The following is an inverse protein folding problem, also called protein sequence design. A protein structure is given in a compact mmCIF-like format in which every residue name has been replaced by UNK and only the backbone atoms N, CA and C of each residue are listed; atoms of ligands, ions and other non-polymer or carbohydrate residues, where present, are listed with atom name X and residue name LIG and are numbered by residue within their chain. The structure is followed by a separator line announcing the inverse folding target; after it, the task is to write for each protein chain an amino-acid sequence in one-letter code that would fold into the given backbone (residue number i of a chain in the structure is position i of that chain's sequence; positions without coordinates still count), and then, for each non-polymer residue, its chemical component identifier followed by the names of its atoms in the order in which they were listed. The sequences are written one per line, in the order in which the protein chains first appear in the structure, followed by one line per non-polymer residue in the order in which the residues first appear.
data_IF_025997862542
#
_entry.id   IF_025997862542
#
_cell.length_a   1.000
_cell.length_b   1.000
_cell.length_c   1.000
_cell.angle_alpha   90.00
_cell.angle_beta   90.00
_cell.angle_gamma   90.00
#
_symmetry.space_group_name_H-M   'P 1'
#
loop_
_entity.id
_entity.type
_entity.pdbx_description
1 polymer ?
#
# COMPACT_ATOMS: atom_id res chain seq x y z
N UNK A 1 16.78 55.71 19.58
CA UNK A 1 16.73 55.10 18.28
C UNK A 1 16.48 53.70 18.18
N UNK A 2 17.01 53.02 18.52
CA UNK A 2 17.18 51.09 18.05
C UNK A 2 16.15 50.45 18.82
N UNK A 3 16.02 51.18 20.27
CA UNK A 3 14.28 50.76 20.86
C UNK A 3 13.01 50.44 20.17
N UNK A 4 13.16 51.94 19.57
CA UNK A 4 12.01 52.02 19.23
C UNK A 4 11.26 51.25 18.01
N UNK A 5 12.71 51.20 17.13
CA UNK A 5 12.76 50.27 16.09
C UNK A 5 12.02 48.79 16.57
N UNK A 6 12.74 48.23 17.43
CA UNK A 6 11.90 46.84 17.90
C UNK A 6 10.76 47.12 18.07
N UNK A 7 9.88 47.93 19.53
CA UNK A 7 8.77 48.25 19.59
C UNK A 7 7.79 48.12 18.41
N UNK A 8 8.28 48.98 17.41
CA UNK A 8 7.70 49.33 15.76
C UNK A 8 7.61 47.39 15.40
N UNK A 9 8.56 46.71 15.31
CA UNK A 9 8.72 45.97 14.62
C UNK A 9 8.54 44.75 15.46
N UNK A 10 7.67 44.92 16.62
CA UNK A 10 6.96 43.80 17.31
C UNK A 10 5.60 44.32 17.17
N UNK A 11 4.89 45.08 17.30
CA UNK A 11 3.71 45.20 17.32
C UNK A 11 3.25 44.98 15.51
N UNK A 12 4.21 45.20 14.59
CA UNK A 12 3.60 45.27 12.86
C UNK A 12 3.50 43.96 12.85
N UNK A 13 4.70 43.07 13.62
CA UNK A 13 4.11 41.37 13.73
C UNK A 13 3.30 40.94 14.36
N UNK A 14 2.93 41.64 15.66
CA UNK A 14 1.31 41.01 16.13
C UNK A 14 0.11 40.95 15.54
N UNK A 15 -0.02 42.19 14.71
CA UNK A 15 -0.90 42.77 13.82
C UNK A 15 -1.19 41.72 12.55
N UNK A 16 0.05 40.95 12.09
CA UNK A 16 -0.25 40.01 11.03
C UNK A 16 -0.41 38.58 11.55
N UNK A 17 -0.41 38.46 12.55
CA UNK A 17 -0.97 36.83 13.05
C UNK A 17 -2.11 37.17 14.18
N UNK A 18 -2.94 38.31 14.27
CA UNK A 18 -4.08 37.95 14.76
C UNK A 18 -5.05 37.42 13.38
N UNK A 19 -5.37 36.49 14.02
CA UNK A 19 -6.90 36.54 12.99
C UNK A 19 -7.99 37.45 12.99
N UNK A 20 -8.33 38.01 11.76
CA UNK A 20 -9.31 38.82 12.13
C UNK A 20 -10.95 38.19 12.38
N UNK A 21 -10.95 37.96 13.66
CA UNK A 21 -12.02 38.21 14.74
C UNK A 21 -12.44 39.46 14.48
N UNK A 22 -13.23 39.56 13.33
CA UNK A 22 -14.03 40.60 13.55
C UNK A 22 -15.42 40.53 14.34
N UNK A 23 -15.55 40.69 15.26
CA UNK A 23 -16.26 40.95 16.68
C UNK A 23 -16.96 42.12 15.66
N UNK A 24 -17.45 42.04 15.22
CA UNK A 24 -18.99 43.03 14.60
C UNK A 24 -19.89 43.06 15.82
N UNK A 25 -20.26 43.99 16.49
CA UNK A 25 -21.21 44.20 17.35
C UNK A 25 -22.21 44.29 16.69
N UNK A 26 -23.00 43.75 16.28
CA UNK A 26 -24.48 43.56 16.02
C UNK A 26 -25.49 42.36 16.96
N UNK A 27 -26.02 42.93 17.87
CA UNK A 27 -26.94 41.97 18.49
C UNK A 27 -28.16 41.32 18.18
N UNK A 28 -28.11 40.96 16.42
CA UNK A 28 -28.85 40.06 15.51
C UNK A 28 -28.03 38.64 15.66
N UNK A 29 -28.51 37.90 16.25
CA UNK A 29 -28.22 36.12 16.31
C UNK A 29 -28.13 36.07 14.85
N UNK A 30 -26.76 36.14 14.20
CA UNK A 30 -26.52 35.22 12.76
C UNK A 30 -25.86 34.08 13.20
N UNK A 31 -26.48 33.17 12.57
CA UNK A 31 -26.30 31.88 12.16
C UNK A 31 -24.56 32.23 11.16
N UNK A 32 -23.37 31.99 11.74
CA UNK A 32 -22.58 31.67 10.77
C UNK A 32 -22.43 30.51 10.19
N UNK A 33 -21.88 30.15 8.98
CA UNK A 33 -21.36 28.47 9.01
C UNK A 33 -19.46 28.56 8.66
N UNK A 34 -19.26 27.81 9.10
CA UNK A 34 -17.82 27.51 8.95
C UNK A 34 -17.49 26.52 8.05
N UNK A 35 -16.86 26.46 7.48
CA UNK A 35 -16.18 25.03 6.42
C UNK A 35 -15.26 24.51 6.78
N UNK A 36 -15.16 23.15 7.50
CA UNK A 36 -14.12 22.56 7.93
C UNK A 36 -13.64 21.63 6.96
N UNK A 37 -12.34 21.63 6.26
CA UNK A 37 -11.40 20.60 5.41
C UNK A 37 -10.56 19.97 6.54
N UNK A 38 -10.52 18.45 5.90
CA UNK A 38 -9.45 17.79 6.45
C UNK A 38 -9.18 17.01 5.49
N UNK A 39 -7.61 16.50 4.95
CA UNK A 39 -7.96 15.22 4.76
C UNK A 39 -7.06 14.25 5.46
N UNK A 40 -7.44 12.69 4.81
CA UNK A 40 -6.43 12.11 5.62
C UNK A 40 -5.98 10.88 4.25
N UNK A 41 -4.50 11.34 4.42
CA UNK A 41 -3.78 10.32 3.44
C UNK A 41 -4.14 8.47 3.60
N UNK A 42 -4.00 7.93 2.93
CA UNK A 42 -3.90 5.89 2.78
C UNK A 42 -3.12 5.52 3.50
N UNK A 43 -3.70 4.70 4.41
CA UNK A 43 -2.73 4.09 5.31
C UNK A 43 -2.40 2.70 5.74
N UNK A 44 -1.41 2.14 5.60
CA UNK A 44 -1.86 0.25 5.81
C UNK A 44 -0.12 -0.24 6.11
N UNK A 45 -0.45 -1.22 6.10
CA UNK A 45 0.65 -2.46 6.66
C UNK A 45 0.28 -3.83 5.82
N UNK A 46 1.40 -4.17 4.83
CA UNK A 46 1.24 -5.76 4.30
C UNK A 46 2.11 -6.51 4.95
N UNK A 47 1.75 -7.66 5.36
CA UNK A 47 2.33 -8.84 6.03
C UNK A 47 2.31 -9.94 4.76
N UNK A 48 3.72 -10.52 4.10
CA UNK A 48 3.87 -10.90 3.27
C UNK A 48 4.55 -12.76 3.81
N UNK A 49 4.55 -13.64 3.71
CA UNK A 49 4.96 -14.98 4.18
C UNK A 49 6.29 -15.01 4.11
N UNK A 50 7.29 -14.85 4.89
CA UNK A 50 9.01 -14.57 4.92
C UNK A 50 9.41 -16.21 3.96
N UNK A 51 8.86 -17.01 4.20
CA UNK A 51 9.22 -18.43 3.46
C UNK A 51 7.85 -19.05 2.88
N UNK A 52 8.38 -19.87 1.72
CA UNK A 52 7.07 -20.52 1.33
C UNK A 52 7.94 -21.57 0.98
N UNK A 53 7.64 -22.86 1.63
CA UNK A 53 7.98 -24.09 1.22
C UNK A 53 7.43 -25.30 0.60
N UNK A 54 7.77 -25.47 -1.02
CA UNK A 54 6.90 -25.72 -2.04
C UNK A 54 6.16 -27.45 -1.66
N UNK A 55 6.99 -28.14 -0.78
CA UNK A 55 6.91 -29.15 -0.56
C UNK A 55 5.55 -29.34 0.22
N UNK A 56 5.54 -28.22 1.07
CA UNK A 56 4.92 -28.35 2.32
C UNK A 56 3.30 -27.85 1.56
N UNK A 57 3.30 -26.49 0.91
CA UNK A 57 2.06 -25.52 -0.06
C UNK A 57 2.78 -25.00 -1.19
N UNK A 58 1.53 -24.88 -2.04
CA UNK A 58 1.60 -24.58 -2.92
C UNK A 58 1.14 -22.77 -2.50
N UNK A 59 0.92 -22.66 -1.77
CA UNK A 59 -0.27 -21.50 -1.60
C UNK A 59 0.91 -20.22 -0.60
N UNK A 60 0.42 -19.11 -0.92
CA UNK A 60 1.32 -17.95 -0.25
C UNK A 60 -0.19 -17.09 0.22
N UNK A 61 0.18 -17.45 1.70
CA UNK A 61 -1.01 -15.78 1.94
C UNK A 61 -0.57 -14.23 1.69
N UNK A 62 -1.16 -13.72 1.79
CA UNK A 62 -0.72 -11.79 2.20
C UNK A 62 -2.27 -11.52 2.77
N UNK A 63 -2.05 -10.88 3.99
CA UNK A 63 -2.64 -9.77 5.19
C UNK A 63 -2.18 -8.34 4.87
N UNK A 64 -3.45 -7.75 5.04
CA UNK A 64 -3.78 -6.02 5.37
C UNK A 64 -3.88 -6.17 6.37
N UNK A 65 -3.43 -4.96 7.19
CA UNK A 65 -3.47 -4.83 8.44
C UNK A 65 -3.42 -3.24 8.71
N UNK A 66 -4.14 -2.71 9.36
CA UNK A 66 -4.22 -0.99 10.31
C UNK A 66 -4.86 -0.35 8.71
N UNK A 67 -5.36 -0.53 8.07
CA UNK A 67 -5.81 -0.40 6.35
C UNK A 67 -7.22 0.74 6.74
N UNK A 68 -6.57 2.21 6.08
CA UNK A 68 -7.32 2.67 6.27
C UNK A 68 -7.48 3.40 4.46
N UNK A 69 -8.20 2.84 3.58
CA UNK A 69 -7.89 3.52 2.06
C UNK A 69 -8.81 4.15 1.92
N UNK A 70 -8.56 5.20 1.27
CA UNK A 70 -9.70 5.97 0.73
C UNK A 70 -10.56 4.98 -0.08
N UNK A 71 -11.88 5.49 -0.21
CA UNK A 71 -12.86 5.11 -0.61
C UNK A 71 -12.80 4.92 -2.35
N UNK A 72 -13.10 3.87 -3.19
CA UNK A 72 -12.55 3.41 -4.58
C UNK A 72 -11.31 4.34 -5.11
N UNK A 73 -10.28 3.28 -3.72
CA UNK A 73 -8.79 3.00 -3.89
C UNK A 73 -8.99 1.74 -3.72
N UNK A 74 -7.95 1.24 -3.99
CA UNK A 74 -7.17 -0.48 -3.83
C UNK A 74 -6.22 -0.28 -3.67
N UNK A 75 -4.88 -1.12 -2.79
CA UNK A 75 -3.65 -1.96 -2.43
C UNK A 75 -3.33 -2.41 -3.46
N UNK A 76 -2.67 -2.74 -4.07
CA UNK A 76 -2.18 -3.76 -5.48
C UNK A 76 -0.64 -4.30 -4.84
N UNK A 77 -0.33 -5.69 -4.80
CA UNK A 77 0.71 -6.08 -4.48
C UNK A 77 1.32 -6.90 -5.87
N UNK A 78 2.52 -6.25 -6.19
CA UNK A 78 3.10 -6.68 -7.79
C UNK A 78 4.28 -7.56 -7.10
N UNK A 79 4.62 -8.79 -7.67
CA UNK A 79 5.86 -9.27 -7.61
C UNK A 79 7.23 -8.58 -8.74
N UNK A 80 8.14 -8.22 -8.43
CA UNK A 80 9.17 -7.35 -9.21
C UNK A 80 10.29 -8.06 -10.41
N UNK A 81 10.27 -9.13 -9.42
CA UNK A 81 11.41 -10.13 -9.75
C UNK A 81 11.00 -11.35 -10.77
N UNK A 82 10.36 -11.18 -11.64
CA UNK A 82 9.21 -12.34 -12.46
C UNK A 82 10.54 -11.72 -13.81
N UNK A 83 10.96 -13.17 -14.18
CA UNK A 83 11.47 -13.44 -15.94
C UNK A 83 10.95 -12.95 -16.51
N UNK A 84 11.33 -13.63 -17.83
CA UNK A 84 9.95 -13.02 -19.25
C UNK A 84 8.95 -13.90 -19.27
N UNK A 85 8.84 -14.69 -18.59
CA UNK A 85 7.47 -15.85 -18.78
C UNK A 85 6.75 -15.83 -17.52
N UNK A 86 6.55 -14.71 -16.62
CA UNK A 86 6.14 -14.08 -15.80
C UNK A 86 6.33 -15.51 -14.73
N UNK A 87 7.55 -16.28 -14.04
CA UNK A 87 8.06 -16.85 -13.09
C UNK A 87 8.79 -16.18 -12.17
N UNK A 88 8.81 -16.78 -11.04
CA UNK A 88 10.54 -16.82 -10.46
C UNK A 88 11.24 -17.90 -10.50
N UNK A 89 12.33 -17.25 -11.13
CA UNK A 89 13.43 -18.87 -10.84
C UNK A 89 14.20 -19.10 -9.68
N UNK A 90 13.93 -20.13 -9.57
CA UNK A 90 14.83 -20.69 -8.56
C UNK A 90 16.10 -21.46 -9.06
N UNK A 91 16.99 -21.36 -8.29
CA UNK A 91 18.51 -22.22 -8.60
C UNK A 91 18.76 -23.34 -7.44
N UNK A 92 18.96 -24.74 -8.21
CA UNK A 92 19.17 -25.56 -7.57
C UNK A 92 20.36 -25.49 -6.46
N UNK A 93 20.81 -26.35 -5.51
CA UNK A 93 22.51 -26.01 -4.87
C UNK A 93 23.73 -26.01 -5.56
N UNK A 94 23.44 -27.06 -6.56
CA UNK A 94 24.22 -27.04 -7.46
C UNK A 94 24.94 -25.56 -8.24
N UNK A 95 23.86 -25.18 -8.19
CA UNK A 95 24.44 -23.67 -9.42
C UNK A 95 24.22 -23.69 -10.30
N UNK A 96 23.50 -24.94 -10.85
CA UNK A 96 23.54 -25.37 -12.36
C UNK A 96 22.09 -25.33 -12.90
N UNK A 97 21.38 -25.78 -11.98
CA UNK A 97 19.90 -25.93 -12.95
C UNK A 97 19.02 -25.06 -12.59
N UNK A 98 18.19 -24.86 -13.03
CA UNK A 98 16.93 -23.93 -12.51
C UNK A 98 15.57 -24.52 -12.64
N UNK A 99 14.69 -23.87 -11.78
CA UNK A 99 13.20 -24.30 -11.97
C UNK A 99 12.62 -22.94 -11.79
N UNK A 100 11.28 -23.14 -12.69
CA UNK A 100 10.67 -21.67 -12.72
C UNK A 100 9.27 -22.01 -12.18
N UNK A 101 8.66 -20.87 -11.31
CA UNK A 101 7.45 -21.05 -10.32
C UNK A 101 6.91 -20.04 -10.86
N UNK A 102 5.58 -20.51 -11.07
CA UNK A 102 4.45 -19.52 -11.68
C UNK A 102 3.73 -19.14 -10.71
N UNK A 103 3.59 -17.37 -10.24
CA UNK A 103 2.45 -17.01 -9.13
C UNK A 103 0.77 -17.17 -10.05
N UNK A 104 0.43 -17.03 -9.20
CA UNK A 104 -1.68 -17.00 -10.04
C UNK A 104 -1.90 -16.16 -8.92
N UNK A 105 -2.79 -15.02 -8.91
CA UNK A 105 -3.76 -14.54 -8.54
C UNK A 105 -5.05 -15.72 -8.48
N UNK A 106 -5.49 -16.26 -7.03
CA UNK A 106 -6.63 -17.01 -7.12
C UNK A 106 -7.90 -16.01 -7.45
N UNK A 107 -8.06 -15.15 -7.08
CA UNK A 107 -9.35 -14.42 -7.45
C UNK A 107 -9.42 -13.75 -8.47
N UNK A 108 -8.64 -13.24 -9.25
CA UNK A 108 -8.75 -12.76 -10.84
C UNK A 108 -8.34 -13.96 -11.67
N UNK A 109 -7.90 -15.09 -11.14
CA UNK A 109 -7.62 -16.42 -12.05
C UNK A 109 -7.05 -16.55 -12.99
N UNK A 110 -6.10 -15.51 -12.67
CA UNK A 110 -4.94 -15.60 -13.91
C UNK A 110 -3.69 -15.53 -13.73
N UNK A 111 -2.28 -15.33 -13.87
CA UNK A 111 -1.30 -15.20 -13.75
C UNK A 111 -0.51 -14.15 -13.16
N UNK A 112 0.11 -13.89 -12.22
CA UNK A 112 0.75 -12.67 -11.86
C UNK A 112 1.83 -12.49 -13.11
N UNK A 113 1.89 -10.95 -12.81
CA UNK A 113 2.63 -10.76 -14.22
C UNK A 113 3.23 -9.25 -13.05
N UNK A 114 4.10 -8.79 -14.40
CA UNK A 114 4.83 -6.95 -13.93
C UNK A 114 3.61 -5.96 -13.49
N UNK A 115 2.78 -6.24 -14.52
CA UNK A 115 1.31 -4.92 -14.60
C UNK A 115 0.63 -6.01 -14.19
N UNK A 116 0.40 -7.01 -13.84
CA UNK A 116 -0.68 -7.83 -13.15
C UNK A 116 -0.89 -7.82 -11.49
N UNK A 117 -1.36 -7.57 -10.53
CA UNK A 117 -0.71 -7.73 -9.22
C UNK A 117 -1.19 -9.11 -8.83
N UNK A 118 -0.46 -9.92 -7.73
CA UNK A 118 -0.52 -10.91 -7.28
C UNK A 118 -1.70 -10.85 -6.66
N UNK A 119 -1.86 -10.08 -5.44
CA UNK A 119 -3.32 -9.72 -5.09
C UNK A 119 -3.76 -8.48 -5.06
N UNK A 120 -4.90 -7.96 -4.78
CA UNK A 120 -5.42 -6.91 -4.67
C UNK A 120 -6.65 -6.37 -3.33
N UNK A 121 -6.32 -5.40 -2.69
CA UNK A 121 -7.54 -5.08 -1.64
C UNK A 121 -7.86 -3.99 -1.65
N UNK A 122 -9.36 -3.94 -2.25
CA UNK A 122 -10.11 -2.74 -1.58
C UNK A 122 -10.79 -1.98 -0.55
N UNK A 123 -10.84 -0.84 -0.06
CA UNK A 123 -11.46 -0.51 0.40
C UNK A 123 -12.49 -0.95 1.15
N UNK A 124 -13.28 -1.55 0.26
CA UNK A 124 -14.92 -2.31 0.26
C UNK A 124 -15.05 -3.69 0.79
N UNK A 125 -13.66 -4.40 1.10
CA UNK A 125 -13.08 -5.70 1.41
C UNK A 125 -12.78 -5.83 2.69
N UNK A 126 -12.02 -4.48 3.02
CA UNK A 126 -11.77 -4.79 4.88
C UNK A 126 -12.96 -4.82 5.44
N UNK A 127 -12.35 -5.70 6.80
CA UNK A 127 -13.08 -5.41 7.96
C UNK A 127 -13.46 -4.70 8.56
N UNK A 128 -14.15 -4.18 9.82
CA UNK A 128 -14.36 -3.36 10.67
C UNK A 128 -12.60 -2.45 11.60
N UNK A 129 -11.98 -3.79 11.39
CA UNK A 129 -10.29 -3.19 11.91
C UNK A 129 -9.30 -2.87 11.17
N UNK A 130 -9.79 -2.51 9.44
CA UNK A 130 -8.53 -2.26 8.70
C UNK A 130 -8.18 -3.68 7.88
N UNK A 131 -8.37 -4.77 8.34
CA UNK A 131 -8.33 -6.33 7.63
C UNK A 131 -8.65 -6.92 6.79
N UNK A 132 -7.44 -7.45 6.03
CA UNK A 132 -7.99 -8.46 4.47
C UNK A 132 -6.91 -9.23 4.73
N UNK A 133 -7.22 -10.64 4.63
CA UNK A 133 -6.41 -11.89 3.95
C UNK A 133 -6.81 -12.50 2.78
N UNK A 134 -5.77 -12.31 1.96
CA UNK A 134 -5.77 -13.03 0.36
C UNK A 134 -4.78 -14.20 -0.15
N UNK A 135 -4.88 -14.73 -0.32
CA UNK A 135 -3.92 -15.84 -1.40
C UNK A 135 -3.55 -15.74 -2.37
N UNK A 136 -2.78 -16.51 -2.81
CA UNK A 136 -2.06 -16.85 -4.24
C UNK A 136 -1.58 -18.43 -4.40
N UNK A 137 -1.62 -18.63 -5.46
CA UNK A 137 -0.90 -20.03 -5.46
C UNK A 137 0.34 -19.84 -6.23
N UNK A 138 1.21 -21.14 -6.27
CA UNK A 138 2.72 -21.05 -6.99
C UNK A 138 2.29 -22.34 -7.60
N UNK A 139 3.11 -22.75 -8.51
CA UNK A 139 2.63 -23.44 -9.80
C UNK A 139 4.29 -23.46 -10.43
N UNK A 140 4.43 -25.26 -10.57
CA UNK A 140 5.82 -25.02 -10.74
C UNK A 140 5.92 -26.63 -11.73
N UNK A 141 6.94 -26.80 -12.44
CA UNK A 141 7.44 -27.45 -13.59
C UNK A 141 8.29 -28.47 -12.24
N UNK A 142 7.33 -29.86 -12.42
CA UNK A 142 8.36 -30.79 -11.86
C UNK A 142 9.15 -31.20 -12.66
N UNK A 143 10.15 -31.12 -13.72
CA UNK A 143 10.82 -31.32 -14.52
C UNK A 143 11.76 -30.69 -14.10
N UNK A 144 13.08 -30.92 -13.33
CA UNK A 144 13.87 -30.19 -13.56
C UNK A 144 15.25 -31.95 -12.75
N UNK A 145 16.32 -31.52 -12.28
CA UNK A 145 17.39 -32.33 -11.47
C UNK A 145 16.75 -32.59 -10.58
N UNK A 146 17.13 -33.74 -9.75
CA UNK A 146 16.79 -33.87 -8.46
C UNK A 146 17.96 -32.82 -7.55
N UNK A 147 17.57 -32.06 -6.21
CA UNK A 147 17.58 -31.55 -5.51
C UNK A 147 16.66 -30.36 -5.05
N UNK A 148 17.89 -29.59 -4.06
CA UNK A 148 17.27 -28.48 -3.42
C UNK A 148 17.15 -27.11 -4.06
N UNK A 149 15.91 -26.82 -5.08
CA UNK A 149 15.74 -25.22 -5.05
C UNK A 149 15.51 -23.96 -4.40
N UNK A 150 16.49 -22.80 -4.39
CA UNK A 150 15.51 -21.52 -3.40
C UNK A 150 15.69 -20.51 -4.66
N UNK A 151 15.07 -19.47 -4.10
CA UNK A 151 15.20 -18.31 -4.87
C UNK A 151 14.52 -17.03 -3.76
N UNK A 152 14.46 -16.07 -3.91
CA UNK A 152 13.71 -14.91 -3.80
C UNK A 152 12.91 -14.03 -4.40
N UNK A 153 11.49 -13.80 -3.82
CA UNK A 153 10.77 -12.60 -4.31
C UNK A 153 10.45 -11.50 -4.09
N UNK A 154 10.53 -10.71 -4.76
CA UNK A 154 10.72 -9.16 -4.39
C UNK A 154 9.11 -8.41 -4.44
N UNK A 155 8.90 -8.10 -3.86
CA UNK A 155 7.65 -7.26 -4.21
C UNK A 155 7.51 -5.76 -4.24
N UNK A 156 6.54 -5.02 -4.40
CA UNK A 156 6.43 -3.42 -4.67
C UNK A 156 4.78 -3.65 -4.19
N UNK A 157 4.29 -2.62 -3.95
CA UNK A 157 2.73 -1.92 -3.63
C UNK A 157 2.56 -0.70 -4.03
N UNK A 158 1.08 -0.43 -4.54
CA UNK A 158 0.55 0.88 -4.91
C UNK A 158 -0.47 0.85 -4.59
N UNK A 159 -0.99 2.03 -4.22
CA UNK A 159 -2.37 2.17 -4.12
C UNK A 159 -2.81 3.17 -5.17
N UNK A 160 -3.76 2.56 -5.61
CA UNK A 160 -3.93 3.17 -7.01
C UNK A 160 -6.11 3.07 -6.87
N UNK A 161 -6.52 4.39 -7.71
CA UNK A 161 -8.62 4.04 -7.63
C UNK A 161 -8.47 3.34 -8.41
N UNK A 162 -9.78 2.77 -8.50
CA UNK A 162 -10.13 1.81 -9.00
C UNK A 162 -11.52 2.00 -9.66
N UNK A 163 -12.02 1.58 -10.95
CA UNK A 163 -13.26 1.87 -11.55
C UNK A 163 -14.02 0.37 -10.96
N UNK A 164 -15.19 0.22 -10.50
CA UNK A 164 -16.16 -0.55 -10.51
C UNK A 164 -16.98 -0.71 -12.24
#
# INVERSE_FOLDING_TARGET
MKKLLAICLSLVLLATCAPTAFAMGDTSAGSGEVQLSAHRYSSYTITMPATIDLEMTNRGEVTITDANIESGYKVDVFVTNLNSEGAVTLINTNGVSTMDVWLRNVEANCGATRETPLVSFRDTELDFFGTATKYFELDYNSFGNAGYYYGTMTYSFSCNPYQE
#
